data_IF_441765027045
#
_entry.id   IF_441765027045
#
_cell.length_a   1.000
_cell.length_b   1.000
_cell.length_c   1.000
_cell.angle_alpha   90.00
_cell.angle_beta   90.00
_cell.angle_gamma   90.00
#
_symmetry.space_group_name_H-M   'P 1'
#
loop_
_entity.id
_entity.type
_entity.pdbx_description
1 polymer ?
#
# COMPACT_ATOMS: atom_id res chain seq x y z
N UNK A 1 6.42 5.03 -12.12
CA UNK A 1 7.27 5.11 -13.14
C UNK A 1 6.97 6.97 -14.32
N UNK A 2 6.35 7.41 -13.47
CA UNK A 2 6.28 8.88 -14.14
C UNK A 2 6.88 9.79 -13.09
N UNK A 3 6.97 8.91 -11.82
CA UNK A 3 7.79 10.40 -10.97
C UNK A 3 9.50 10.21 -11.42
N UNK A 4 9.99 9.10 -11.56
CA UNK A 4 11.31 9.22 -12.32
C UNK A 4 11.70 9.75 -13.86
N UNK A 5 10.24 9.17 -14.25
CA UNK A 5 10.58 10.27 -15.53
C UNK A 5 10.29 11.66 -15.58
N UNK A 6 9.38 12.44 -14.32
CA UNK A 6 9.51 13.68 -14.23
C UNK A 6 11.35 14.18 -13.91
N UNK A 7 11.69 13.48 -13.22
CA UNK A 7 13.03 13.74 -12.59
C UNK A 7 13.93 13.62 -13.58
N UNK A 8 13.70 13.14 -15.34
CA UNK A 8 14.73 13.19 -16.08
C UNK A 8 15.37 12.04 -15.90
N UNK A 9 15.42 10.51 -14.88
CA UNK A 9 15.55 9.62 -14.56
C UNK A 9 15.46 8.15 -15.55
N UNK A 10 16.67 7.97 -15.92
CA UNK A 10 16.14 6.61 -17.05
C UNK A 10 15.58 5.03 -16.11
N UNK A 11 14.50 4.71 -16.53
CA UNK A 11 14.27 3.46 -15.47
C UNK A 11 14.88 2.32 -15.76
N UNK A 12 15.83 1.95 -16.79
CA UNK A 12 16.92 1.04 -16.02
C UNK A 12 18.27 1.52 -14.82
N UNK A 13 18.33 2.59 -15.39
CA UNK A 13 19.58 2.99 -14.20
C UNK A 13 18.82 3.20 -12.69
N UNK A 14 17.81 3.29 -12.15
CA UNK A 14 17.16 3.58 -10.95
C UNK A 14 16.56 2.13 -10.55
N UNK A 15 16.58 1.43 -11.78
CA UNK A 15 16.16 -0.15 -11.71
C UNK A 15 17.06 -1.06 -10.63
N UNK A 16 18.15 -0.66 -11.88
CA UNK A 16 19.52 -1.79 -11.46
C UNK A 16 20.14 -1.33 -10.24
N UNK A 17 20.07 -0.22 -9.71
CA UNK A 17 20.72 0.69 -8.61
C UNK A 17 19.86 0.09 -7.07
N UNK A 18 18.83 -0.19 -7.40
CA UNK A 18 17.54 -0.46 -6.40
C UNK A 18 17.17 -1.76 -6.24
N UNK A 19 18.01 -2.65 -7.32
CA UNK A 19 17.87 -4.07 -7.22
C UNK A 19 15.70 -4.16 -7.60
N UNK A 20 15.20 -3.68 -8.21
CA UNK A 20 14.14 -3.48 -8.91
C UNK A 20 13.71 -4.62 -9.72
N UNK A 21 12.14 -5.20 -9.94
CA UNK A 21 11.61 -5.87 -10.48
C UNK A 21 10.05 -4.93 -11.26
N UNK A 22 9.75 -5.79 -12.03
CA UNK A 22 8.14 -5.24 -12.44
C UNK A 22 7.20 -5.59 -11.20
N UNK A 23 5.82 -5.02 -11.41
CA UNK A 23 4.94 -5.34 -10.71
C UNK A 23 3.80 -5.01 -11.48
N UNK A 24 2.88 -5.73 -11.84
CA UNK A 24 1.97 -6.20 -12.47
C UNK A 24 0.38 -6.22 -11.62
N UNK A 25 0.73 -6.57 -10.87
CA UNK A 25 -0.46 -6.84 -9.90
C UNK A 25 -0.10 -7.23 -8.36
N UNK A 26 -1.52 -7.74 -7.45
CA UNK A 26 -1.27 -8.52 -6.46
C UNK A 26 -1.80 -10.09 -7.00
N UNK A 27 -1.38 -11.24 -6.12
CA UNK A 27 -1.93 -12.39 -6.54
C UNK A 27 -2.72 -12.54 -4.84
N UNK A 28 -3.63 -12.97 -4.60
CA UNK A 28 -4.28 -12.95 -3.11
C UNK A 28 -4.78 -14.92 -2.84
N UNK A 29 -3.40 -15.56 -1.95
CA UNK A 29 -4.04 -17.10 -2.07
C UNK A 29 -4.16 -16.56 -0.43
N UNK A 30 -5.18 -17.89 -0.60
CA UNK A 30 -5.49 -18.92 0.67
C UNK A 30 -6.76 -17.43 1.38
N UNK A 31 -6.78 -16.17 1.10
CA UNK A 31 -7.83 -15.30 1.92
C UNK A 31 -9.33 -15.77 1.90
N UNK A 32 -9.90 -16.81 1.10
CA UNK A 32 -10.87 -17.61 1.29
C UNK A 32 -11.03 -19.09 0.87
N UNK A 33 -12.09 -20.00 1.66
CA UNK A 33 -12.10 -20.95 1.61
C UNK A 33 -12.13 -21.97 0.44
N UNK A 34 -11.83 -23.10 0.40
CA UNK A 34 -11.88 -24.07 -1.05
C UNK A 34 -13.19 -24.15 -1.04
N UNK A 35 -13.65 -24.59 -1.97
CA UNK A 35 -14.59 -25.04 -2.94
C UNK A 35 -15.21 -25.91 -2.72
N UNK A 36 -13.90 -26.78 -2.42
CA UNK A 36 -13.77 -27.93 -2.87
C UNK A 36 -13.77 -28.80 -3.99
N UNK A 37 -13.47 -27.66 -4.85
CA UNK A 37 -13.34 -28.04 -6.25
C UNK A 37 -11.78 -28.63 -7.16
N UNK A 38 -11.14 -28.67 -5.76
CA UNK A 38 -9.41 -29.07 -6.25
C UNK A 38 -8.72 -28.48 -5.34
N UNK A 39 -8.82 -30.07 -4.77
CA UNK A 39 -7.99 -30.37 -3.58
C UNK A 39 -7.14 -30.04 -3.34
N UNK A 40 -5.68 -29.53 -3.70
CA UNK A 40 -4.81 -29.72 -4.41
C UNK A 40 -4.00 -27.93 -4.67
N UNK A 41 -4.75 -26.53 -4.54
CA UNK A 41 -4.53 -25.57 -4.48
C UNK A 41 -5.10 -24.48 -3.65
N UNK A 42 -4.59 -24.01 -2.90
CA UNK A 42 -5.62 -22.79 -2.10
C UNK A 42 -5.98 -21.74 -3.01
N UNK A 43 -7.60 -21.65 -2.45
CA UNK A 43 -8.24 -20.86 -3.51
C UNK A 43 -7.41 -19.26 -3.75
N UNK A 44 -7.24 -18.78 -5.10
CA UNK A 44 -6.50 -17.61 -5.39
C UNK A 44 -7.08 -16.57 -6.32
N UNK A 45 -6.95 -15.59 -6.00
CA UNK A 45 -7.86 -14.20 -7.20
C UNK A 45 -6.67 -13.16 -7.75
N UNK A 46 -6.34 -12.48 -8.19
CA UNK A 46 -5.41 -11.80 -9.06
C UNK A 46 -5.80 -10.59 -9.45
N UNK A 47 -5.77 -9.40 -8.65
CA UNK A 47 -5.93 -7.85 -8.71
C UNK A 47 -4.72 -7.07 -9.84
N UNK A 48 -5.21 -7.21 -10.34
CA UNK A 48 -4.10 -6.84 -12.23
C UNK A 48 -3.90 -5.15 -11.56
N UNK A 49 -3.18 -3.98 -12.58
CA UNK A 49 -3.09 -3.35 -12.65
C UNK A 49 -3.55 -3.12 -14.03
N UNK A 50 -4.66 -1.88 -14.34
CA UNK A 50 -5.75 -1.81 -15.02
C UNK A 50 -5.04 -0.57 -15.80
N UNK A 51 -4.75 -1.17 -17.40
CA UNK A 51 -4.06 -0.86 -17.99
C UNK A 51 -5.33 -0.13 -19.43
N UNK A 52 -4.63 1.37 -20.14
CA UNK A 52 -5.35 1.30 -21.08
C UNK A 52 -6.23 0.10 -22.32
N UNK A 53 -5.40 -0.50 -22.30
CA UNK A 53 -5.85 -1.41 -23.32
C UNK A 53 -6.84 -2.62 -22.71
N UNK A 54 -7.27 -2.66 -21.45
CA UNK A 54 -8.15 -3.03 -20.88
C UNK A 54 -9.42 -2.57 -20.96
N UNK A 55 -9.41 -1.19 -21.35
CA UNK A 55 -10.89 -0.40 -21.46
C UNK A 55 -11.92 -1.61 -22.48
N UNK A 56 -11.65 -1.72 -23.55
CA UNK A 56 -12.56 -2.58 -24.26
C UNK A 56 -13.19 -3.83 -23.19
N UNK A 57 -12.39 -4.57 -22.58
CA UNK A 57 -12.94 -5.91 -21.91
C UNK A 57 -13.46 -5.78 -20.67
N UNK A 58 -13.00 -4.48 -19.80
CA UNK A 58 -13.20 -4.19 -18.55
C UNK A 58 -14.83 -4.56 -18.06
N UNK A 59 -15.65 -3.86 -19.39
CA UNK A 59 -17.17 -3.91 -19.29
C UNK A 59 -17.57 -5.60 -19.50
N UNK A 60 -16.81 -6.35 -20.10
CA UNK A 60 -17.30 -7.80 -20.11
C UNK A 60 -17.68 -8.44 -19.32
N UNK A 61 -15.82 -8.03 -18.33
CA UNK A 61 -15.58 -8.60 -16.77
C UNK A 61 -16.69 -7.99 -16.09
N UNK A 62 -17.18 -7.15 -15.98
CA UNK A 62 -18.21 -6.29 -15.10
C UNK A 62 -19.31 -6.82 -15.06
N UNK A 63 -20.03 -7.65 -16.39
CA UNK A 63 -20.43 -8.17 -17.01
C UNK A 63 -20.93 -9.38 -16.27
N UNK A 64 -19.81 -10.42 -16.82
CA UNK A 64 -19.69 -11.30 -15.87
C UNK A 64 -19.79 -11.99 -14.88
N UNK A 65 -18.90 -10.62 -13.83
CA UNK A 65 -19.14 -10.83 -12.63
C UNK A 65 -20.74 -10.50 -12.02
N UNK A 66 -21.09 -9.80 -12.13
CA UNK A 66 -22.58 -9.69 -12.41
C UNK A 66 -23.69 -10.57 -12.44
N UNK A 67 -23.22 -11.60 -13.59
CA UNK A 67 -23.90 -12.78 -13.92
C UNK A 67 -23.77 -13.76 -12.81
N UNK A 68 -22.55 -13.61 -12.46
CA UNK A 68 -21.72 -14.89 -11.21
C UNK A 68 -22.82 -14.30 -9.48
N UNK A 69 -22.99 -13.27 -9.87
CA UNK A 69 -23.95 -12.28 -8.70
C UNK A 69 -25.75 -12.61 -8.44
N UNK A 70 -25.98 -12.99 -9.36
CA UNK A 70 -27.07 -13.45 -9.68
C UNK A 70 -27.50 -14.84 -9.96
N UNK A 71 -26.51 -15.97 -9.59
CA UNK A 71 -26.33 -17.12 -9.93
C UNK A 71 -26.39 -18.01 -11.08
N UNK A 72 -26.02 -17.22 -12.24
CA UNK A 72 -25.40 -17.37 -13.57
C UNK A 72 -23.96 -17.75 -13.97
N UNK A 73 -24.04 -18.59 -15.04
CA UNK A 73 -22.63 -18.81 -15.21
C UNK A 73 -22.02 -17.51 -16.01
N UNK A 74 -20.47 -17.06 -15.73
CA UNK A 74 -19.82 -16.17 -16.20
C UNK A 74 -18.10 -16.41 -16.39
N UNK A 75 -17.53 -16.30 -16.82
CA UNK A 75 -16.29 -16.49 -17.26
C UNK A 75 -15.96 -15.26 -16.79
N UNK A 76 -14.84 -15.24 -15.10
CA UNK A 76 -13.90 -14.45 -14.44
C UNK A 76 -12.66 -14.63 -14.23
N UNK A 77 -12.04 -14.81 -15.05
CA UNK A 77 -10.57 -15.70 -15.11
C UNK A 77 -10.17 -13.85 -15.88
N UNK A 78 -9.41 -13.63 -14.60
CA UNK A 78 -9.29 -12.17 -15.10
C UNK A 78 -7.83 -12.32 -15.98
N UNK A 79 -7.02 -13.53 -16.27
CA UNK A 79 -6.14 -13.15 -17.45
C UNK A 79 -7.07 -13.13 -19.00
N UNK A 80 -8.12 -13.29 -19.01
CA UNK A 80 -9.02 -12.82 -20.66
C UNK A 80 -9.71 -11.98 -20.34
N UNK A 81 -9.49 -10.87 -19.62
CA UNK A 81 -9.95 -9.39 -19.60
C UNK A 81 -8.91 -8.58 -19.57
N UNK A 82 -7.67 -8.88 -18.74
CA UNK A 82 -7.10 -7.78 -18.01
C UNK A 82 -5.44 -8.27 -18.63
N UNK A 83 -4.81 -7.32 -19.43
CA UNK A 83 -3.65 -7.61 -20.06
C UNK A 83 -2.52 -7.99 -18.74
N UNK A 84 -2.67 -7.04 -17.90
CA UNK A 84 -1.50 -7.45 -16.67
C UNK A 84 -1.55 -9.02 -16.43
N UNK A 85 -2.90 -9.48 -15.87
CA UNK A 85 -2.73 -10.88 -15.67
C UNK A 85 -2.52 -11.86 -16.42
N UNK A 86 -2.72 -11.87 -17.82
CA UNK A 86 -2.14 -12.74 -18.63
C UNK A 86 -0.68 -12.53 -19.11
N UNK A 87 0.06 -11.55 -19.27
CA UNK A 87 1.44 -11.29 -18.61
C UNK A 87 1.73 -12.20 -17.82
N UNK A 88 1.30 -11.84 -16.11
CA UNK A 88 1.81 -12.41 -15.42
C UNK A 88 1.88 -13.53 -15.65
N UNK A 89 0.69 -14.76 -16.27
CA UNK A 89 0.16 -15.75 -16.02
C UNK A 89 1.42 -16.63 -17.07
N UNK A 90 2.08 -15.60 -17.74
CA UNK A 90 2.61 -15.78 -19.23
C UNK A 90 4.14 -15.58 -18.73
N UNK A 91 4.66 -15.42 -17.56
CA UNK A 91 5.75 -14.67 -17.01
C UNK A 91 6.49 -13.70 -18.13
N UNK A 92 5.95 -13.17 -18.68
CA UNK A 92 6.04 -11.81 -19.76
C UNK A 92 6.73 -10.30 -19.12
N UNK A 93 7.62 -10.00 -18.96
CA UNK A 93 7.96 -8.39 -18.57
C UNK A 93 7.09 -7.29 -19.15
N UNK A 94 6.40 -6.23 -18.62
CA UNK A 94 6.01 -5.07 -19.43
C UNK A 94 6.93 -4.69 -20.73
N UNK A 95 8.05 -4.59 -19.99
CA UNK A 95 9.33 -3.45 -21.36
C UNK A 95 9.36 -4.59 -22.49
N UNK A 96 8.99 -5.69 -22.54
CA UNK A 96 9.19 -6.56 -23.85
C UNK A 96 7.83 -6.85 -24.78
N UNK A 97 7.12 -6.03 -24.46
CA UNK A 97 6.09 -5.70 -25.27
C UNK A 97 6.13 -4.61 -26.40
N UNK A 98 5.63 -4.82 -28.15
CA UNK A 98 5.54 -3.56 -28.48
C UNK A 98 4.77 -2.60 -28.26
N UNK A 99 3.47 -2.63 -27.27
CA UNK A 99 2.59 -1.87 -26.85
C UNK A 99 2.63 -1.15 -25.26
N UNK A 100 4.10 -1.66 -25.26
CA UNK A 100 4.82 -1.27 -23.35
C UNK A 100 4.09 0.03 -22.99
N UNK A 101 4.11 1.26 -23.86
CA UNK A 101 3.33 2.95 -23.29
C UNK A 101 1.99 2.65 -23.07
N UNK A 102 1.67 1.83 -23.07
CA UNK A 102 -0.14 1.61 -22.97
C UNK A 102 -0.19 0.19 -21.51
N UNK A 103 0.72 -0.33 -21.25
CA UNK A 103 0.87 -1.24 -20.17
C UNK A 103 0.86 -0.55 -18.79
N UNK A 104 -0.10 -0.64 -18.04
CA UNK A 104 0.67 -0.05 -16.47
C UNK A 104 1.15 -0.80 -15.77
N UNK A 105 2.13 -0.51 -14.97
CA UNK A 105 2.88 -1.67 -14.14
C UNK A 105 3.43 -0.75 -12.84
N UNK A 106 3.70 -0.95 -12.26
CA UNK A 106 4.62 -0.32 -10.90
C UNK A 106 6.09 -1.53 -10.60
N UNK A 107 6.49 -1.16 -9.51
CA UNK A 107 8.28 -2.20 -9.55
C UNK A 107 8.04 -2.58 -7.94
N UNK A 108 8.68 -3.68 -7.41
CA UNK A 108 8.99 -3.91 -6.58
C UNK A 108 10.40 -3.45 -6.39
N UNK A 109 11.03 -3.10 -4.94
CA UNK A 109 12.63 -2.36 -5.17
C UNK A 109 12.82 -2.78 -3.93
N UNK A 110 14.37 -2.46 -3.74
CA UNK A 110 15.13 -2.44 -1.90
C UNK A 110 14.89 -0.72 -1.54
N UNK A 111 14.02 -0.35 -0.82
CA UNK A 111 13.97 0.71 -0.03
C UNK A 111 15.09 1.57 0.32
N UNK A 112 15.90 0.76 1.10
CA UNK A 112 17.29 1.59 1.34
C UNK A 112 17.87 1.83 0.66
N UNK A 113 17.97 1.14 -0.83
CA UNK A 113 19.13 1.40 -2.06
C UNK A 113 18.08 2.61 -2.24
N UNK A 114 17.16 2.87 -2.63
CA UNK A 114 16.25 3.96 -2.89
C UNK A 114 16.33 5.34 -2.64
N UNK A 115 16.52 5.01 -1.18
CA UNK A 115 16.45 6.18 -0.31
C UNK A 115 18.00 6.91 -0.62
N UNK A 116 19.33 6.07 -1.00
CA UNK A 116 20.55 6.38 -1.41
C UNK A 116 20.79 7.08 -2.31
N UNK A 117 19.54 6.09 -3.32
CA UNK A 117 19.88 7.02 -4.89
C UNK A 117 19.46 8.23 -4.95
N UNK A 118 18.24 8.69 -4.18
CA UNK A 118 17.37 9.59 -4.19
C UNK A 118 18.13 10.63 -3.50
N UNK A 119 18.70 10.29 -2.52
CA UNK A 119 19.95 11.49 -1.63
C UNK A 119 20.87 11.83 -2.71
N UNK A 120 21.88 10.92 -3.30
CA UNK A 120 22.89 11.21 -4.23
C UNK A 120 22.01 12.28 -5.13
N UNK A 121 21.12 11.88 -5.80
CA UNK A 121 20.11 12.73 -7.06
C UNK A 121 19.92 13.97 -6.30
N UNK A 122 19.42 14.23 -5.26
CA UNK A 122 19.12 15.48 -4.56
C UNK A 122 20.19 15.92 -4.27
N UNK A 123 21.51 15.73 -3.66
CA UNK A 123 22.48 16.23 -3.28
C UNK A 123 23.05 16.86 -4.65
N UNK A 124 23.33 16.05 -5.79
CA UNK A 124 23.19 16.63 -6.95
C UNK A 124 22.76 17.79 -7.39
N UNK A 125 21.64 18.11 -6.92
CA UNK A 125 20.77 19.34 -7.35
C UNK A 125 20.51 20.44 -6.63
N UNK A 126 21.26 20.20 -5.41
CA UNK A 126 21.57 21.58 -4.48
C UNK A 126 21.16 21.24 -2.64
N UNK A 127 20.64 19.91 -2.71
CA UNK A 127 19.84 19.73 -1.22
C UNK A 127 21.40 19.77 -0.51
N UNK A 128 20.88 20.29 0.54
CA UNK A 128 21.94 20.23 2.14
C UNK A 128 21.66 18.85 2.72
N UNK A 129 22.20 18.26 2.49
CA UNK A 129 21.70 16.81 3.57
C UNK A 129 22.98 17.35 4.73
N UNK A 130 22.59 17.26 6.16
CA UNK A 130 22.97 17.37 7.22
C UNK A 130 22.27 16.08 7.97
N UNK A 131 23.66 15.54 8.98
CA UNK A 131 23.33 14.10 9.37
C UNK A 131 23.32 14.65 10.85
N UNK A 132 22.21 14.21 11.68
CA UNK A 132 22.02 14.58 13.05
C UNK A 132 20.98 14.08 13.62
N UNK A 133 20.32 14.64 15.16
CA UNK A 133 19.13 14.23 15.33
C UNK A 133 18.43 15.28 16.17
N UNK A 134 17.32 15.22 15.77
CA UNK A 134 16.69 16.79 16.24
C UNK A 134 16.27 16.34 17.37
N UNK A 135 16.53 16.88 18.59
CA UNK A 135 16.29 16.65 19.73
C UNK A 135 15.46 17.74 20.63
N UNK A 136 15.45 19.37 19.95
CA UNK A 136 14.61 19.91 20.44
C UNK A 136 13.28 20.80 19.47
N UNK A 137 12.41 21.30 19.38
CA UNK A 137 11.81 21.80 18.53
C UNK A 137 10.69 23.29 19.18
N UNK A 138 11.20 24.13 18.39
CA UNK A 138 10.53 25.35 19.13
C UNK A 138 9.25 25.87 18.37
N UNK A 139 8.19 25.82 18.94
CA UNK A 139 7.07 25.94 18.07
C UNK A 139 6.00 26.89 19.23
N UNK A 140 5.46 27.71 17.90
CA UNK A 140 4.29 28.66 18.45
C UNK A 140 2.80 28.89 17.61
N UNK A 141 2.04 28.44 18.21
CA UNK A 141 0.45 28.04 17.36
C UNK A 141 0.87 26.81 16.54
N UNK A 142 0.79 26.98 15.32
CA UNK A 142 0.82 25.90 14.07
C UNK A 142 2.26 26.27 13.52
N UNK A 143 2.89 27.20 14.17
CA UNK A 143 4.45 27.41 13.09
C UNK A 143 5.40 26.36 13.52
N UNK A 144 6.29 26.13 13.51
CA UNK A 144 8.01 26.10 13.64
C UNK A 144 8.79 26.83 13.68
N UNK A 145 9.38 27.46 14.57
CA UNK A 145 10.05 28.71 14.76
C UNK A 145 11.49 27.99 14.19
N UNK A 146 11.78 26.94 14.82
CA UNK A 146 13.16 26.15 14.78
C UNK A 146 12.98 24.87 15.32
N UNK A 147 14.20 23.96 14.56
CA UNK A 147 14.42 22.97 15.27
C UNK A 147 15.99 23.10 15.95
N UNK A 148 16.07 22.18 17.25
CA UNK A 148 17.30 22.28 17.40
C UNK A 148 17.95 20.69 17.28
N UNK A 149 19.14 20.38 16.70
CA UNK A 149 19.84 19.67 16.70
C UNK A 149 21.07 19.39 17.54
N UNK A 150 21.19 17.83 17.99
CA UNK A 150 22.36 17.45 18.86
C UNK A 150 23.97 18.15 17.71
N UNK A 151 23.65 17.84 16.16
CA UNK A 151 25.17 17.87 15.46
C UNK A 151 25.36 19.25 14.54
N UNK A 152 24.36 20.01 14.81
CA UNK A 152 24.09 21.26 13.77
C UNK A 152 24.24 22.68 14.37
N UNK A 153 23.04 22.59 15.57
CA UNK A 153 22.58 23.45 16.49
C UNK A 153 21.14 24.01 15.98
N UNK A 154 20.66 25.10 15.98
CA UNK A 154 19.53 25.28 15.90
C UNK A 154 19.57 25.70 14.65
N UNK A 155 18.34 25.54 13.71
CA UNK A 155 18.14 25.59 12.21
C UNK A 155 16.53 26.15 12.00
N UNK A 156 16.63 26.99 11.18
CA UNK A 156 15.40 27.87 10.98
C UNK A 156 14.84 27.69 9.56
N UNK A 157 13.61 27.57 9.24
CA UNK A 157 13.25 27.46 7.82
C UNK A 157 11.80 27.78 7.38
N UNK A 158 11.72 28.66 6.13
CA UNK A 158 10.09 28.94 5.97
C UNK A 158 9.24 28.22 5.78
N UNK A 159 9.48 26.66 5.88
CA UNK A 159 8.77 25.42 5.75
C UNK A 159 9.45 24.71 6.07
N UNK A 160 8.89 23.45 7.03
CA UNK A 160 9.20 22.13 7.22
C UNK A 160 8.51 20.89 6.92
N UNK A 161 8.71 20.39 6.47
CA UNK A 161 8.37 18.95 6.03
C UNK A 161 8.73 17.79 6.93
N UNK A 162 7.84 17.09 7.93
CA UNK A 162 7.90 16.39 8.75
C UNK A 162 8.34 14.60 8.17
N UNK A 163 9.30 14.26 7.82
CA UNK A 163 9.35 13.09 7.33
C UNK A 163 10.18 11.98 8.34
N UNK A 164 9.60 12.61 9.65
CA UNK A 164 10.71 11.57 11.01
C UNK A 164 9.85 10.10 11.29
N UNK A 165 8.78 9.95 10.07
CA UNK A 165 8.30 8.31 9.95
C UNK A 165 7.42 8.39 11.49
N UNK A 166 7.27 7.13 11.91
CA UNK A 166 6.40 6.92 13.42
C UNK A 166 6.25 8.06 14.37
N UNK A 167 6.79 8.60 14.83
CA UNK A 167 7.67 9.53 15.31
C UNK A 167 6.95 10.78 15.50
N UNK A 168 7.13 11.00 14.03
CA UNK A 168 6.07 12.42 14.12
C UNK A 168 6.82 13.62 14.72
N UNK A 169 7.80 13.98 14.82
CA UNK A 169 8.60 14.76 15.84
C UNK A 169 7.72 16.18 15.68
N UNK A 170 7.77 16.79 14.44
CA UNK A 170 7.22 17.63 14.13
C UNK A 170 6.03 17.91 14.10
N UNK A 171 4.91 17.54 13.31
CA UNK A 171 3.48 17.51 13.39
C UNK A 171 2.97 16.59 14.54
N UNK A 172 3.13 15.23 14.96
CA UNK A 172 2.42 14.73 16.49
C UNK A 172 3.23 15.56 17.65
N UNK A 173 4.43 15.12 17.59
CA UNK A 173 5.27 15.98 18.52
C UNK A 173 4.77 17.23 19.49
N UNK A 174 5.38 18.10 18.37
CA UNK A 174 5.41 19.33 18.58
C UNK A 174 4.33 20.40 18.26
N UNK A 175 3.51 20.17 17.23
CA UNK A 175 2.36 20.78 17.26
C UNK A 175 1.10 19.79 18.05
N UNK A 176 1.44 18.95 18.61
CA UNK A 176 0.34 18.15 19.11
C UNK A 176 -0.90 17.92 18.28
N UNK A 177 -0.93 17.26 17.01
CA UNK A 177 -2.05 17.23 15.95
C UNK A 177 -2.10 15.51 16.38
N UNK A 178 -4.19 15.49 16.21
CA UNK A 178 -4.60 14.62 16.82
C UNK A 178 -4.32 13.61 15.88
N UNK A 179 -4.85 12.39 16.25
CA UNK A 179 -4.46 11.12 15.20
C UNK A 179 -5.93 10.61 14.88
N UNK A 180 -6.54 10.23 13.95
CA UNK A 180 -7.50 9.18 14.00
C UNK A 180 -7.02 7.58 13.58
N UNK A 181 -7.50 7.06 14.37
CA UNK A 181 -6.93 5.61 14.35
C UNK A 181 -8.04 5.00 13.54
N UNK A 182 -7.58 3.65 12.61
CA UNK A 182 -8.18 3.05 12.27
C UNK A 182 -8.13 1.49 12.56
N UNK A 183 -8.08 1.29 13.80
CA UNK A 183 -7.70 -0.24 14.62
C UNK A 183 -9.27 -0.79 15.16
N UNK A 184 -10.07 0.01 14.75
CA UNK A 184 -11.48 -0.83 15.42
C UNK A 184 -12.03 -1.13 13.63
N UNK A 185 -11.11 -0.70 12.54
CA UNK A 185 -11.40 -1.58 11.01
C UNK A 185 -10.15 -2.56 10.82
N UNK A 186 -9.20 -1.63 11.01
CA UNK A 186 -7.81 -2.79 10.10
C UNK A 186 -7.31 -2.75 11.96
N UNK A 187 -7.71 -4.58 11.73
CA UNK A 187 -7.23 -5.20 12.89
C UNK A 187 -5.11 -5.45 13.43
N UNK A 188 -4.79 -5.64 12.15
CA UNK A 188 -3.14 -5.34 11.93
C UNK A 188 -2.60 -4.52 12.35
N UNK A 189 -1.31 -4.58 13.30
CA UNK A 189 -0.59 -3.52 14.17
C UNK A 189 0.78 -3.79 14.53
N UNK A 190 1.05 -4.99 13.80
CA UNK A 190 2.81 -5.55 13.89
C UNK A 190 2.95 -6.40 12.70
N UNK A 191 3.61 -6.59 12.44
CA UNK A 191 4.89 -6.88 11.51
C UNK A 191 6.21 -7.76 11.63
N UNK A 192 6.24 -8.89 11.27
CA UNK A 192 7.90 -9.60 11.40
C UNK A 192 8.26 -9.69 9.64
N UNK A 193 9.51 -9.04 9.02
CA UNK A 193 10.08 -9.02 8.13
C UNK A 193 11.39 -10.28 8.12
N UNK A 194 11.58 -11.30 7.07
CA UNK A 194 12.72 -12.03 6.86
C UNK A 194 13.08 -12.16 5.61
N UNK A 195 14.06 -11.37 4.88
CA UNK A 195 14.98 -11.59 3.74
C UNK A 195 14.85 -13.36 3.86
N UNK A 196 14.83 -13.87 2.41
CA UNK A 196 15.14 -15.29 1.89
C UNK A 196 15.67 -14.57 0.49
N UNK A 197 16.78 -15.76 0.11
CA UNK A 197 17.37 -15.92 -1.24
C UNK A 197 16.38 -15.63 -2.41
N UNK A 198 17.17 -14.68 -3.50
CA UNK A 198 16.22 -14.84 -4.56
C UNK A 198 15.56 -15.86 -5.22
N UNK A 199 14.90 -16.52 -5.76
CA UNK A 199 13.98 -16.95 -6.55
C UNK A 199 15.01 -17.06 -7.85
N UNK A 200 14.25 -18.23 -8.58
CA UNK A 200 15.49 -18.40 -9.72
C UNK A 200 14.88 -17.60 -10.83
N UNK A 201 13.18 -17.81 -10.64
CA UNK A 201 12.18 -17.05 -11.67
C UNK A 201 11.85 -16.21 -10.59
N UNK A 202 11.65 -15.15 -11.17
CA UNK A 202 11.69 -13.63 -10.67
C UNK A 202 10.01 -13.74 -11.56
N UNK A 203 8.58 -13.30 -10.15
CA UNK A 203 7.50 -13.14 -11.14
C UNK A 203 7.25 -11.54 -10.91
N UNK A 204 6.52 -11.27 -11.74
CA UNK A 204 5.98 -10.02 -11.97
C UNK A 204 5.13 -9.24 -11.05
N UNK A 205 4.37 -10.14 -10.11
CA UNK A 205 3.21 -9.62 -8.83
C UNK A 205 4.13 -9.71 -7.21
N UNK A 206 3.35 -9.33 -6.74
CA UNK A 206 3.37 -9.48 -5.23
C UNK A 206 2.20 -10.67 -4.81
N UNK A 207 3.13 -11.54 -4.31
CA UNK A 207 2.10 -12.67 -3.62
C UNK A 207 1.83 -12.35 -2.41
N UNK A 208 -0.02 -12.14 -1.48
CA UNK A 208 -0.30 -11.60 -1.14
C UNK A 208 -0.94 -13.09 0.05
N UNK A 209 -0.27 -13.90 0.80
CA UNK A 209 -0.94 -15.25 1.50
C UNK A 209 -1.42 -15.20 2.83
N UNK A 210 -2.84 -15.55 2.83
CA UNK A 210 -3.06 -15.15 4.42
C UNK A 210 -2.50 -16.35 5.04
N UNK A 211 -2.69 -15.81 6.55
CA UNK A 211 -2.19 -16.84 7.31
C UNK A 211 -2.88 -16.85 8.77
N UNK A 212 -2.37 -17.45 9.46
CA UNK A 212 -3.51 -17.44 11.04
C UNK A 212 -4.22 -16.48 11.23
N UNK A 213 -3.71 -15.69 11.25
CA UNK A 213 -3.45 -13.97 12.18
C UNK A 213 -3.38 -12.85 11.33
N UNK A 214 -3.17 -13.21 9.63
CA UNK A 214 -2.78 -11.99 8.90
C UNK A 214 -2.38 -12.46 7.57
N UNK A 215 -1.71 -11.91 7.22
CA UNK A 215 -1.17 -12.02 5.52
C UNK A 215 -0.14 -12.18 5.29
N UNK A 216 0.79 -12.72 4.97
CA UNK A 216 1.97 -12.74 4.45
C UNK A 216 2.59 -11.94 2.66
N UNK A 217 3.61 -11.13 2.99
CA UNK A 217 4.18 -10.84 1.46
C UNK A 217 4.99 -11.47 0.68
N UNK A 218 4.95 -11.20 -0.35
CA UNK A 218 6.12 -12.45 -1.20
C UNK A 218 6.68 -11.15 -2.35
N UNK A 219 7.85 -10.55 -1.63
CA UNK A 219 8.01 -9.52 -3.02
C UNK A 219 9.41 -10.05 -3.99
N UNK A 220 9.19 -10.10 -4.86
CA UNK A 220 10.84 -10.91 -5.86
C UNK A 220 11.80 -9.31 -6.19
N UNK A 221 12.69 -9.37 -5.54
CA UNK A 221 13.73 -8.58 -5.90
C UNK A 221 14.84 -9.28 -7.01
N UNK A 222 15.59 -8.42 -7.37
CA UNK A 222 16.95 -9.13 -8.46
C UNK A 222 17.79 -9.86 -7.79
N UNK A 223 18.16 -9.12 -6.51
CA UNK A 223 18.96 -9.69 -5.27
C UNK A 223 18.72 -11.04 -4.42
N UNK A 224 17.45 -10.42 -3.98
CA UNK A 224 16.73 -11.48 -2.68
C UNK A 224 15.58 -11.42 -2.59
N UNK A 225 14.32 -12.03 -2.25
CA UNK A 225 13.22 -11.77 -1.82
C UNK A 225 12.73 -11.36 -0.57
N UNK A 226 11.84 -10.22 -0.58
CA UNK A 226 11.17 -9.91 0.46
C UNK A 226 10.12 -10.62 1.20
N UNK A 227 10.00 -11.13 2.54
CA UNK A 227 9.19 -11.62 2.99
C UNK A 227 8.69 -11.07 4.11
N UNK A 228 7.69 -11.01 4.46
CA UNK A 228 6.87 -10.65 5.90
C UNK A 228 5.72 -10.98 6.02
N UNK A 229 5.51 -10.93 7.56
CA UNK A 229 4.05 -11.51 7.94
C UNK A 229 3.10 -9.59 8.53
N UNK A 230 2.39 -9.67 8.51
CA UNK A 230 1.62 -8.31 8.82
C UNK A 230 0.81 -9.29 9.56
N UNK A 231 0.25 -9.09 10.90
CA UNK A 231 -0.65 -9.34 11.72
C UNK A 231 -1.05 -8.46 12.73
N UNK A 232 -1.55 -9.22 13.45
CA UNK A 232 -2.63 -8.46 14.60
C UNK A 232 -2.06 -8.99 16.15
N UNK A 233 -1.30 -8.21 16.41
CA UNK A 233 -1.00 -8.23 18.14
C UNK A 233 -1.88 -8.92 19.09
N UNK A 234 -3.70 -8.28 18.68
CA UNK A 234 -4.24 -8.85 19.39
C UNK A 234 -4.68 -10.69 19.67
N UNK A 235 -4.56 -11.56 18.88
CA UNK A 235 -4.38 -12.71 17.90
C UNK A 235 -3.46 -13.79 18.56
N UNK A 236 -1.90 -12.63 18.38
CA UNK A 236 -0.68 -13.59 18.24
C UNK A 236 0.58 -12.76 18.94
N UNK A 237 1.73 -13.38 19.28
CA UNK A 237 2.55 -12.62 19.90
C UNK A 237 3.61 -12.98 18.73
N UNK A 238 4.19 -11.75 19.07
CA UNK A 238 5.54 -11.64 17.66
C UNK A 238 6.44 -12.85 17.46
N UNK A 239 6.82 -13.84 18.52
CA UNK A 239 7.59 -15.12 18.82
C UNK A 239 6.46 -16.18 18.29
N UNK A 240 5.28 -16.23 17.83
CA UNK A 240 4.10 -16.86 17.39
C UNK A 240 3.84 -16.23 15.66
N UNK A 241 4.21 -15.24 15.74
CA UNK A 241 4.06 -14.64 14.37
C UNK A 241 5.30 -15.31 13.44
N UNK A 242 6.79 -14.92 14.12
CA UNK A 242 7.79 -15.14 13.54
C UNK A 242 8.17 -16.89 13.03
N UNK A 243 7.79 -17.32 14.10
CA UNK A 243 7.74 -19.57 13.84
C UNK A 243 6.76 -19.48 12.99
N UNK A 244 5.58 -18.80 12.82
CA UNK A 244 5.00 -19.17 11.53
C UNK A 244 5.59 -19.00 10.39
N UNK A 245 5.77 -17.67 10.33
CA UNK A 245 6.54 -17.15 8.88
C UNK A 245 7.77 -18.39 8.43
N UNK A 246 8.66 -18.26 9.41
CA UNK A 246 9.79 -18.97 9.57
C UNK A 246 9.18 -20.90 8.70
N UNK A 247 8.22 -21.01 8.84
CA UNK A 247 7.13 -22.53 9.00
C UNK A 247 7.25 -22.64 7.43
N UNK A 248 6.38 -21.11 7.33
CA UNK A 248 5.87 -21.37 5.87
C UNK A 248 7.34 -20.70 4.84
N UNK A 249 8.27 -19.72 4.86
CA UNK A 249 9.64 -20.08 3.94
C UNK A 249 10.41 -21.23 3.90
N UNK A 250 10.58 -21.96 5.16
CA UNK A 250 11.11 -23.15 5.02
C UNK A 250 10.35 -24.72 4.11
N UNK A 251 9.08 -24.67 4.47
CA UNK A 251 8.09 -25.18 3.38
C UNK A 251 7.85 -25.05 1.63
N UNK A 252 8.04 -23.35 1.28
CA UNK A 252 8.16 -22.76 0.25
C UNK A 252 9.92 -23.35 -0.43
N UNK A 253 10.54 -22.89 0.26
CA UNK A 253 12.26 -23.47 -0.15
C UNK A 253 12.51 -24.68 -0.10
N UNK A 254 13.18 -24.69 -1.40
CA UNK A 254 14.56 -25.95 -1.53
C UNK A 254 15.46 -25.79 -0.16
N UNK A 255 15.77 -27.51 -0.18
CA UNK A 255 16.87 -27.13 1.13
C UNK A 255 18.10 -26.29 1.00
N UNK A 256 18.17 -25.59 0.09
CA UNK A 256 19.16 -24.71 -0.05
C UNK A 256 18.46 -23.25 0.25
N UNK A 257 17.64 -23.34 0.55
CA UNK A 257 17.09 -21.86 0.46
C UNK A 257 15.86 -21.17 1.72
N UNK A 258 16.42 -21.64 2.66
CA UNK A 258 15.55 -22.37 4.41
C UNK A 258 15.97 -20.41 4.38
N UNK A 259 15.10 -19.88 5.50
CA UNK A 259 14.58 -19.23 6.34
C UNK A 259 15.61 -19.12 7.49
N UNK A 260 16.22 -19.99 7.59
CA UNK A 260 17.00 -20.67 8.64
C UNK A 260 18.46 -19.71 8.79
N UNK A 261 18.59 -18.96 10.12
CA UNK A 261 19.76 -18.13 10.37
C UNK A 261 19.48 -16.51 9.39
N UNK A 262 18.26 -16.05 8.76
CA UNK A 262 18.43 -14.98 8.20
C UNK A 262 17.25 -14.35 9.38
N UNK A 263 18.11 -12.87 9.97
CA UNK A 263 17.98 -12.34 10.90
C UNK A 263 16.29 -11.63 10.75
N UNK A 264 15.18 -11.72 11.56
CA UNK A 264 14.00 -11.25 12.01
C UNK A 264 14.06 -9.93 12.42
N UNK A 265 13.11 -9.04 11.76
CA UNK A 265 13.06 -7.74 12.38
C UNK A 265 11.48 -7.70 12.28
N UNK A 266 11.01 -6.92 13.79
CA UNK A 266 9.96 -6.76 14.35
C UNK A 266 9.35 -5.36 14.05
N UNK A 267 8.22 -4.85 13.65
CA UNK A 267 7.77 -3.70 13.85
C UNK A 267 6.42 -3.97 14.27
N UNK A 268 6.15 -2.54 15.25
CA UNK A 268 5.14 -2.02 15.61
C UNK A 268 4.47 -0.94 14.66
N UNK A 269 2.89 -0.89 14.04
CA UNK A 269 2.60 -0.05 13.39
C UNK A 269 1.32 0.95 14.01
N UNK A 270 1.21 1.85 13.92
CA UNK A 270 -0.10 2.72 14.30
C UNK A 270 -1.27 2.64 13.32
N UNK A 271 -1.91 2.33 12.64
CA UNK A 271 -2.51 2.14 11.70
C UNK A 271 -3.43 3.21 11.53
N UNK A 272 -3.84 4.35 11.08
CA UNK A 272 -4.20 5.23 11.40
C UNK A 272 -3.87 7.19 10.41
N UNK A 273 -4.35 7.60 10.36
CA UNK A 273 -3.44 9.34 9.65
C UNK A 273 -4.03 10.56 10.99
N UNK A 274 -3.36 11.54 10.73
CA UNK A 274 -3.38 12.73 11.45
C UNK A 274 -4.64 13.25 10.69
N UNK A 275 -5.19 14.18 11.43
CA UNK A 275 -6.49 14.56 11.24
C UNK A 275 -6.00 16.63 10.53
N UNK A 276 -4.98 16.90 10.41
CA UNK A 276 -4.49 17.64 9.78
C UNK A 276 -3.06 17.63 9.14
N UNK A 277 -2.52 17.37 7.99
CA UNK A 277 -1.20 16.90 7.67
C UNK A 277 -1.01 18.07 7.13
N UNK A 278 -1.27 19.29 6.88
CA UNK A 278 -0.72 20.79 6.60
C UNK A 278 -1.31 21.65 7.66
N UNK A 279 -0.73 22.39 8.45
CA UNK A 279 -0.91 23.47 9.41
C UNK A 279 0.02 24.59 9.47
N UNK A 280 0.05 25.91 9.69
CA UNK A 280 1.31 27.03 9.58
C UNK A 280 2.30 26.39 8.65
N UNK A 281 3.44 26.58 8.92
CA UNK A 281 4.56 25.96 7.84
C UNK A 281 4.85 24.61 8.43
N UNK A 282 3.97 24.06 8.20
CA UNK A 282 4.85 22.41 8.41
C UNK A 282 3.90 21.33 8.26
N UNK A 283 3.93 20.61 7.25
CA UNK A 283 3.76 19.72 6.58
C UNK A 283 4.36 18.35 6.90
N UNK A 284 3.09 16.99 7.26
CA UNK A 284 3.91 16.03 7.49
C UNK A 284 3.59 15.16 6.19
N UNK A 285 4.34 14.10 5.82
CA UNK A 285 4.55 13.26 4.73
C UNK A 285 4.81 12.16 5.17
N UNK A 286 4.31 11.09 4.65
CA UNK A 286 4.90 9.40 4.31
C UNK A 286 4.54 8.98 5.93
N UNK A 287 5.01 8.51 6.55
CA UNK A 287 4.90 7.39 8.13
C UNK A 287 4.40 8.79 9.37
N UNK A 288 4.48 9.53 9.35
CA UNK A 288 4.56 11.23 9.76
C UNK A 288 3.21 11.67 9.67
N UNK A 289 2.97 11.32 8.27
CA UNK A 289 1.14 12.01 8.08
C UNK A 289 0.35 10.65 8.54
N UNK A 290 0.44 9.59 8.38
CA UNK A 290 -0.28 8.33 8.61
C UNK A 290 0.48 7.23 8.04
N UNK A 291 -0.44 5.80 8.41
CA UNK A 291 0.07 4.47 7.80
C UNK A 291 -1.46 3.38 7.70
N UNK A 292 -1.52 3.15 6.89
CA UNK A 292 -2.59 2.08 6.17
C UNK A 292 -1.00 1.01 5.85
N UNK A 293 -1.68 -0.52 6.23
CA UNK A 293 -0.71 -1.13 5.73
C UNK A 293 -0.64 -1.98 4.50
N UNK A 294 0.14 -1.88 4.26
CA UNK A 294 0.60 -2.34 1.90
C UNK A 294 0.10 -3.73 1.49
N UNK A 295 -1.13 -3.48 1.99
CA UNK A 295 -1.98 -4.47 1.17
C UNK A 295 -1.70 -4.73 -0.02
N UNK A 296 -1.75 -3.49 -0.67
CA UNK A 296 -2.15 -3.08 -1.98
C UNK A 296 -0.96 -1.63 -2.38
N UNK A 297 -0.19 -2.33 -1.38
CA UNK A 297 0.90 -1.17 -1.61
C UNK A 297 1.19 0.29 -2.19
N UNK A 298 -0.01 1.29 -1.48
CA UNK A 298 -0.79 2.19 -1.70
C UNK A 298 0.40 3.80 -0.69
N UNK A 299 1.25 3.11 0.31
CA UNK A 299 2.53 4.40 0.75
C UNK A 299 2.89 4.78 0.40
N UNK A 300 3.56 4.77 -1.14
CA UNK A 300 4.38 5.51 -1.87
C UNK A 300 3.72 6.64 -2.87
N UNK A 301 2.51 6.30 -3.31
CA UNK A 301 1.32 6.35 -4.06
C UNK A 301 0.98 7.71 -2.82
N UNK A 302 0.30 7.29 -1.91
CA UNK A 302 -0.04 8.30 -1.14
C UNK A 302 1.05 9.32 -0.91
N UNK A 303 2.39 9.05 -0.60
CA UNK A 303 3.57 10.26 -0.48
C UNK A 303 3.62 11.21 -1.76
N UNK A 304 3.54 10.32 -3.07
CA UNK A 304 3.73 11.25 -4.08
C UNK A 304 2.33 12.18 -4.29
N UNK A 305 1.56 11.99 -4.00
CA UNK A 305 0.32 12.29 -3.99
C UNK A 305 -0.12 13.61 -3.19
N UNK A 306 0.29 13.31 -1.81
CA UNK A 306 0.47 14.39 -1.02
C UNK A 306 1.56 16.01 -1.46
N UNK A 307 2.77 15.31 -2.07
CA UNK A 307 4.08 15.83 -2.61
C UNK A 307 3.32 16.97 -4.18
N UNK A 308 2.39 16.15 -4.73
CA UNK A 308 1.70 16.76 -5.81
C UNK A 308 0.37 17.70 -5.56
N UNK A 309 -0.44 17.58 -4.74
CA UNK A 309 -1.18 17.89 -4.24
C UNK A 309 -0.53 18.99 -3.25
N UNK A 310 -0.10 19.62 -2.75
CA UNK A 310 0.83 20.57 -1.83
C UNK A 310 1.52 21.27 -3.11
N UNK A 311 1.73 20.98 -4.01
CA UNK A 311 2.77 22.04 -4.86
C UNK A 311 1.67 22.47 -5.63
N UNK A 312 0.16 22.08 -5.80
CA UNK A 312 -0.46 22.89 -6.73
C UNK A 312 -1.39 23.77 -5.48
N UNK A 313 -1.76 22.99 -4.52
CA UNK A 313 -2.05 24.05 -3.72
C UNK A 313 -1.31 24.93 -3.21
N UNK A 314 0.24 25.36 -3.18
CA UNK A 314 0.87 26.14 -2.65
C UNK A 314 0.86 27.08 -3.68
N UNK A 315 1.17 26.61 -4.95
CA UNK A 315 0.87 27.96 -6.42
C UNK A 315 -0.22 28.38 -6.14
N UNK A 316 -1.24 28.39 -5.59
CA UNK A 316 -2.74 28.81 -5.52
C UNK A 316 -2.27 29.85 -4.89
N UNK A 317 -3.60 31.42 -5.83
CA UNK A 317 -3.08 32.49 -5.35
C UNK A 317 -4.51 32.76 -4.29
N UNK A 318 -4.27 31.90 -3.31
CA UNK A 318 -5.44 32.35 -2.43
C UNK A 318 -4.98 31.85 -1.13
N UNK A 319 -5.68 32.37 0.29
CA UNK A 319 -5.42 32.66 1.75
C UNK A 319 -4.79 31.45 2.26
N UNK A 320 -4.08 30.85 3.03
CA UNK A 320 -3.42 29.99 3.36
C UNK A 320 -4.19 28.77 4.21
N UNK A 321 -5.41 29.72 4.48
CA UNK A 321 -6.31 28.81 5.55
C UNK A 321 -6.80 28.02 4.46
N UNK A 322 -7.54 28.53 3.42
CA UNK A 322 -8.14 27.73 2.65
C UNK A 322 -7.11 26.69 1.53
N UNK A 323 -5.61 27.28 1.42
CA UNK A 323 -4.87 26.26 0.72
C UNK A 323 -4.75 24.87 1.81
N UNK A 324 -4.63 24.91 3.33
CA UNK A 324 -4.60 23.80 3.88
C UNK A 324 -6.15 22.93 4.36
N UNK A 325 -7.20 24.26 3.95
CA UNK A 325 -8.54 23.22 4.37
C UNK A 325 -8.75 22.31 3.03
N UNK A 326 -8.61 22.56 1.92
CA UNK A 326 -8.49 21.98 0.81
C UNK A 326 -7.28 20.68 0.72
N UNK A 327 -6.26 20.73 1.33
CA UNK A 327 -5.28 20.04 1.31
C UNK A 327 -5.50 19.22 2.38
N UNK A 328 -5.90 19.25 3.43
CA UNK A 328 -6.28 18.11 4.62
C UNK A 328 -7.34 17.53 4.36
N UNK A 329 -8.22 18.27 3.62
CA UNK A 329 -9.68 17.49 2.97
C UNK A 329 -9.10 16.60 2.31
N UNK A 330 -8.85 16.87 1.24
CA UNK A 330 -8.20 15.98 -0.01
C UNK A 330 -7.53 14.49 0.45
N UNK A 331 -6.17 14.82 1.88
CA UNK A 331 -5.62 14.30 2.08
C UNK A 331 -6.63 13.09 3.45
N UNK A 332 -7.27 13.47 4.05
CA UNK A 332 -8.14 12.97 4.85
C UNK A 332 -9.24 11.85 3.69
N UNK A 333 -9.72 12.28 2.64
CA UNK A 333 -10.09 11.38 1.80
C UNK A 333 -9.18 10.09 1.02
N UNK A 334 -8.25 10.35 1.18
CA UNK A 334 -7.49 9.56 0.61
C UNK A 334 -7.45 8.61 1.46
N UNK A 335 -7.13 8.89 2.28
CA UNK A 335 -6.75 8.13 3.75
C UNK A 335 -8.10 7.01 3.69
N UNK A 336 -9.00 7.76 4.21
CA UNK A 336 -10.29 7.01 4.45
C UNK A 336 -10.90 6.53 3.18
N UNK A 337 -10.63 6.73 2.03
CA UNK A 337 -11.05 5.60 0.96
C UNK A 337 -9.71 4.29 0.78
N UNK A 338 -8.61 4.76 1.25
CA UNK A 338 -7.69 3.36 1.17
C UNK A 338 -7.79 2.39 1.93
N UNK A 339 -8.53 2.83 2.99
CA UNK A 339 -8.94 2.55 4.36
C UNK A 339 -10.09 1.21 4.42
N UNK A 340 -10.71 2.37 3.47
CA UNK A 340 -12.60 1.53 3.03
C UNK A 340 -12.10 0.10 1.93
N UNK A 341 -11.27 0.80 0.89
CA UNK A 341 -10.94 -0.66 0.15
C UNK A 341 -10.09 -1.70 0.79
N UNK A 342 -9.42 -1.48 1.62
CA UNK A 342 -8.48 -2.17 2.56
C UNK A 342 -9.30 -3.33 3.13
N UNK A 343 -10.25 -2.74 3.85
CA UNK A 343 -11.28 -3.60 4.73
C UNK A 343 -12.32 -4.06 4.15
N UNK A 344 -12.85 -3.96 2.87
CA UNK A 344 -13.16 -5.08 2.22
C UNK A 344 -12.74 -6.44 1.99
N UNK A 345 -11.23 -6.41 1.63
CA UNK A 345 -10.57 -7.79 1.49
C UNK A 345 -10.85 -8.57 2.57
N UNK A 346 -10.37 -7.57 3.79
CA UNK A 346 -10.63 -8.48 5.55
C UNK A 346 -12.56 -8.72 5.65
N UNK A 347 -13.50 -8.20 5.22
CA UNK A 347 -14.72 -8.12 5.52
C UNK A 347 -15.25 -9.35 4.78
N UNK A 348 -14.62 -9.35 3.16
CA UNK A 348 -15.27 -10.08 2.46
C UNK A 348 -14.63 -11.51 2.63
N UNK A 349 -13.31 -12.27 2.97
CA UNK A 349 -13.07 -12.95 3.35
C UNK A 349 -13.95 -14.54 3.88
N UNK A 350 -13.77 -15.47 3.57
CA UNK A 350 -14.99 -16.77 3.56
C UNK A 350 -13.71 -17.75 4.62
N UNK A 351 -12.79 -17.21 4.96
CA UNK A 351 -12.43 -18.47 6.49
C UNK A 351 -12.85 -18.24 7.60
N UNK A 352 -12.85 -19.68 8.27
CA UNK A 352 -13.62 -19.36 9.22
C UNK A 352 -12.44 -20.87 10.28
N UNK A 353 -11.25 -20.65 10.28
CA UNK A 353 -10.00 -21.67 10.77
C UNK A 353 -9.90 -21.28 11.99
N UNK A 354 -9.30 -19.88 12.02
CA UNK A 354 -9.06 -19.16 13.86
C UNK A 354 -10.05 -17.45 13.83
N UNK A 355 -9.74 -17.54 14.65
CA UNK A 355 -10.51 -16.19 15.66
C UNK A 355 -10.49 -14.73 14.90
N UNK A 356 -9.17 -14.64 14.13
CA UNK A 356 -8.52 -13.70 13.61
C UNK A 356 -9.89 -13.25 12.48
N UNK A 357 -9.67 -14.77 11.72
CA UNK A 357 -10.61 -14.14 10.58
C UNK A 357 -12.20 -14.16 10.34
N UNK A 358 -12.65 -14.54 11.65
CA UNK A 358 -13.56 -14.36 12.12
C UNK A 358 -13.82 -13.15 12.37
N UNK A 359 -13.08 -12.48 13.44
CA UNK A 359 -13.46 -11.41 14.23
C UNK A 359 -13.46 -10.54 13.05
N UNK A 360 -12.59 -10.53 11.76
CA UNK A 360 -12.46 -9.34 10.53
C UNK A 360 -13.51 -9.86 10.00
N UNK A 361 -14.98 -10.37 10.06
CA UNK A 361 -16.29 -10.05 9.51
C UNK A 361 -17.44 -9.79 10.52
N UNK A 362 -16.42 -10.31 12.00
CA UNK A 362 -18.02 -10.06 12.85
C UNK A 362 -17.97 -8.87 13.61
N UNK A 363 -16.39 -8.43 13.70
CA UNK A 363 -15.99 -7.12 14.92
C UNK A 363 -15.70 -5.77 14.12
N UNK A 364 -15.18 -6.02 13.01
CA UNK A 364 -15.15 -5.27 12.06
C UNK A 364 -15.77 -4.03 12.23
N UNK A 365 -15.58 -2.70 12.72
CA UNK A 365 -16.70 -1.55 12.30
C UNK A 365 -16.13 -1.25 11.18
N UNK A 366 -17.44 -1.32 10.25
CA UNK A 366 -17.19 -1.70 8.62
C UNK A 366 -17.68 -0.04 8.72
N UNK A 367 -16.54 0.48 7.58
CA UNK A 367 -16.93 1.90 6.95
C UNK A 367 -18.35 2.48 6.06
N UNK A 368 -18.69 3.53 6.53
CA UNK A 368 -20.14 3.56 5.89
C UNK A 368 -19.87 3.79 3.75
N UNK A 369 -19.28 4.05 3.29
CA UNK A 369 -18.84 3.65 2.35
C UNK A 369 -18.53 2.63 1.71
N UNK A 370 -17.81 1.62 2.59
CA UNK A 370 -18.09 -0.23 2.21
C UNK A 370 -18.98 -0.53 2.89
N UNK A 371 -20.59 -0.20 3.50
CA UNK A 371 -21.29 -0.63 4.22
C UNK A 371 -22.20 -0.50 2.81
N UNK A 372 -22.29 0.94 2.60
CA UNK A 372 -23.12 1.11 1.74
C UNK A 372 -23.23 0.25 0.03
N UNK A 373 -21.69 -0.13 -0.62
CA UNK A 373 -21.83 -1.19 -1.70
C UNK A 373 -22.03 -2.12 -1.09
N UNK A 374 -21.26 -2.27 0.25
CA UNK A 374 -21.84 -3.74 0.36
C UNK A 374 -23.71 -3.91 0.18
N UNK A 375 -24.33 -3.18 0.73
CA UNK A 375 -25.89 -3.80 0.63
C UNK A 375 -26.24 -3.29 -0.48
N UNK A 376 -25.75 -1.99 -1.69
CA UNK A 376 -26.22 -2.16 -2.64
C UNK A 376 -25.89 -3.39 -3.63
N UNK A 377 -24.27 -4.18 -3.40
CA UNK A 377 -24.33 -5.37 -3.84
C UNK A 377 -25.34 -7.14 -3.42
N UNK A 378 -26.08 -6.82 -2.12
CA UNK A 378 -26.26 -7.81 -1.63
C UNK A 378 -28.15 -7.81 -2.13
N UNK A 379 -28.16 -6.77 -2.07
CA UNK A 379 -29.32 -6.26 -2.79
C UNK A 379 -29.85 -6.51 -3.92
N UNK A 380 -29.03 -6.60 -5.27
CA UNK A 380 -29.10 -7.12 -6.63
C UNK A 380 -29.02 -5.88 -7.31
N UNK A 381 -29.10 -4.74 -6.83
CA UNK A 381 -29.27 -3.45 -7.31
C UNK A 381 -28.12 -3.44 -8.49
N UNK A 382 -28.05 -2.00 -9.39
CA UNK A 382 -26.99 -1.93 -10.27
C UNK A 382 -25.93 -1.62 -9.51
N UNK A 383 -24.78 -2.00 -9.50
CA UNK A 383 -23.12 -1.78 -8.91
C UNK A 383 -22.51 -0.58 -9.35
N UNK A 384 -23.17 -0.69 -10.66
CA UNK A 384 -22.48 0.84 -11.07
C UNK A 384 -22.87 2.25 -10.84
N UNK A 385 -24.20 2.26 -10.46
CA UNK A 385 -25.01 3.39 -10.01
C UNK A 385 -24.36 3.68 -8.82
N UNK A 386 -24.16 2.50 -7.95
CA UNK A 386 -24.18 2.45 -6.33
C UNK A 386 -22.41 3.49 -6.51
N UNK A 387 -21.85 2.65 -7.20
CA UNK A 387 -20.24 2.92 -7.47
C UNK A 387 -20.06 4.69 -8.21
N UNK A 388 -21.09 5.26 -8.99
CA UNK A 388 -20.93 6.48 -9.15
C UNK A 388 -21.78 7.33 -7.85
N UNK A 389 -22.63 6.98 -7.19
CA UNK A 389 -23.18 7.71 -6.26
C UNK A 389 -21.76 8.19 -5.00
N UNK A 390 -20.88 6.98 -4.84
CA UNK A 390 -20.04 7.26 -4.07
C UNK A 390 -18.45 7.27 -4.28
N UNK A 391 -18.67 7.72 -5.85
CA UNK A 391 -17.49 8.12 -6.31
C UNK A 391 -16.22 9.08 -5.88
N UNK A 392 -16.89 10.02 -5.33
CA UNK A 392 -15.73 11.40 -4.77
C UNK A 392 -14.91 10.39 -3.48
N UNK A 393 -15.75 9.04 -3.11
CA UNK A 393 -14.84 8.63 -1.98
C UNK A 393 -13.64 7.88 -2.13
N UNK A 394 -13.99 7.51 -3.78
CA UNK A 394 -13.28 6.09 -4.08
C UNK A 394 -12.17 6.50 -4.52
N UNK A 395 -10.91 5.71 -4.26
CA UNK A 395 -9.52 6.08 -4.75
C UNK A 395 -9.04 4.97 -5.74
N UNK A 396 -9.76 3.55 -5.79
CA UNK A 396 -9.37 2.75 -6.43
C UNK A 396 -10.57 2.35 -7.84
N UNK A 397 -9.97 2.75 -8.90
CA UNK A 397 -10.48 2.22 -10.35
C UNK A 397 -11.41 1.07 -10.01
N UNK A 398 -12.84 1.29 -10.68
CA UNK A 398 -13.86 0.34 -10.69
C UNK A 398 -13.46 -1.22 -11.18
N UNK A 399 -12.57 -1.43 -12.25
CA UNK A 399 -12.15 -3.03 -12.09
C UNK A 399 -11.62 -3.44 -10.16
N UNK A 400 -11.23 -2.84 -9.89
CA UNK A 400 -10.53 -2.63 -8.29
C UNK A 400 -11.66 -3.48 -7.45
N UNK A 401 -13.05 -2.70 -8.03
CA UNK A 401 -14.34 -3.14 -6.81
C UNK A 401 -14.83 -4.40 -7.62
N UNK A 402 -14.36 -4.88 -8.47
CA UNK A 402 -15.35 -5.85 -9.23
C UNK A 402 -14.05 -7.28 -8.89
N UNK A 403 -13.24 -7.20 -8.93
CA UNK A 403 -11.98 -8.04 -8.49
C UNK A 403 -12.06 -8.83 -6.99
#
# INVERSE_FOLDING_TARGET
>A
RHFFAYLGVEESTWMEACNATYKMGINFEAWNKSDGSCASKAPSYFHPFFSALDVPTAEHYFSAVNKRRHGQLGDISESHYFTAAEMVKQNIAPNTIVDSANVDYAYHFDAGLLGEFLKRYATSKGVVHKVGNVVDVHAHGDNIEAIQTDSHGVLHADLFIDCSGFRGILGKKALNRPVTSYADTLFNDAAVAIPTKRSDTIKYQTRSIALKYGWQWNIPLTARTGNGYVYSSRFCTSVQAEQELRSVLDAENTPNNSASGSPARHLKMEVGRLNTHWAGNCLSVGLSQGFIEPLEATALMLVQYALHHFIDCWQQPIPDTRKHAIYNNEMNRMFDGIRDYIAAHYYLNTRTDTPYWVACRNEMKVPDTLAYLLKEWDSGANFEDALNEVDANLVYLRPSWYC
#
